data_IF_720789645504
#
_entry.id   IF_720789645504
#
_cell.length_a   1.000
_cell.length_b   1.000
_cell.length_c   1.000
_cell.angle_alpha   90.00
_cell.angle_beta   90.00
_cell.angle_gamma   90.00
#
_symmetry.space_group_name_H-M   'P 1'
#
loop_
_entity.id
_entity.type
_entity.pdbx_description
1 polymer ?
#
# COMPACT_ATOMS: atom_id res chain seq x y z
N UNK A 1 3.10 10.12 19.97
CA UNK A 1 2.63 8.85 19.08
C UNK A 1 2.63 9.36 17.72
N UNK A 2 3.55 8.27 16.61
CA UNK A 2 3.12 8.58 15.46
C UNK A 2 1.58 8.10 14.85
N UNK A 3 1.05 8.12 14.78
CA UNK A 3 -0.27 7.60 13.57
C UNK A 3 0.54 7.35 12.81
N UNK A 4 -0.04 5.54 12.73
CA UNK A 4 0.73 4.78 11.52
C UNK A 4 -0.89 4.78 10.88
N UNK A 5 -0.39 5.75 9.21
CA UNK A 5 -1.36 5.91 8.35
C UNK A 5 -0.64 4.52 7.37
N UNK A 6 -1.63 4.23 6.84
CA UNK A 6 -1.33 2.70 5.83
C UNK A 6 -2.73 2.52 4.64
N UNK A 7 -2.62 2.05 3.80
CA UNK A 7 -3.48 1.80 2.83
C UNK A 7 -3.74 -0.14 3.06
N UNK A 8 -4.90 0.02 2.11
CA UNK A 8 -4.74 -1.51 1.89
C UNK A 8 -4.60 -2.52 0.95
N UNK A 9 -4.23 -2.70 0.38
CA UNK A 9 -4.62 -3.71 -1.47
C UNK A 9 -5.12 -4.81 -0.43
N UNK A 10 -6.39 -5.17 -1.35
CA UNK A 10 -7.33 -6.41 -1.18
C UNK A 10 -7.65 -7.05 -2.66
N UNK A 11 -7.70 -8.28 -1.98
CA UNK A 11 -8.04 -9.79 -2.99
C UNK A 11 -9.05 -10.23 -2.55
N UNK A 12 -10.36 -10.01 -3.04
CA UNK A 12 -11.58 -10.92 -1.72
C UNK A 12 -12.53 -11.61 -2.99
N UNK A 13 -13.31 -12.35 -2.66
CA UNK A 13 -14.29 -13.23 -3.50
C UNK A 13 -15.56 -12.85 -3.29
N UNK A 14 -16.36 -12.13 -4.12
CA UNK A 14 -17.89 -12.19 -4.39
C UNK A 14 -18.82 -13.02 -5.33
N UNK A 15 -19.65 -13.52 -5.41
CA UNK A 15 -20.46 -14.72 -5.85
C UNK A 15 -19.46 -15.38 -6.77
N UNK A 16 -18.52 -16.02 -6.23
CA UNK A 16 -17.49 -16.64 -7.14
C UNK A 16 -16.21 -15.92 -8.09
N UNK A 17 -16.49 -14.62 -8.63
CA UNK A 17 -15.76 -13.57 -8.81
C UNK A 17 -14.31 -12.60 -7.84
N UNK A 18 -13.20 -12.84 -8.06
CA UNK A 18 -11.93 -12.34 -7.97
C UNK A 18 -12.03 -11.07 -7.72
N UNK A 19 -12.29 -9.70 -7.00
CA UNK A 19 -12.20 -8.38 -6.84
C UNK A 19 -11.03 -8.01 -6.27
N UNK A 20 -10.29 -6.89 -6.95
CA UNK A 20 -8.57 -6.38 -6.42
C UNK A 20 -8.91 -5.25 -6.01
N UNK A 21 -8.89 -4.52 -4.89
CA UNK A 21 -9.14 -2.66 -4.53
C UNK A 21 -8.19 -2.63 -3.95
N UNK A 22 -7.41 -1.14 -3.68
CA UNK A 22 -7.21 -0.45 -2.90
C UNK A 22 -7.66 0.51 -2.01
N UNK A 23 -7.90 -0.14 -0.82
CA UNK A 23 -9.07 0.22 0.36
C UNK A 23 -7.78 1.56 1.19
N UNK A 24 -8.01 2.72 1.06
CA UNK A 24 -7.72 4.15 1.55
C UNK A 24 -7.88 4.29 3.43
N UNK A 25 -7.12 4.37 3.99
CA UNK A 25 -7.08 4.66 5.29
C UNK A 25 -8.32 4.37 5.76
N UNK A 26 -8.27 2.94 6.91
CA UNK A 26 -9.63 2.54 7.36
C UNK A 26 -10.54 3.11 7.43
N UNK A 27 -11.53 2.38 6.61
CA UNK A 27 -12.92 2.26 7.34
C UNK A 27 -13.31 1.29 8.19
N UNK A 28 -12.57 -0.01 7.39
CA UNK A 28 -12.89 -1.05 8.09
C UNK A 28 -12.11 -1.86 8.76
N UNK A 29 -10.65 -1.27 8.40
CA UNK A 29 -9.31 -2.26 9.06
C UNK A 29 -8.40 -1.82 10.24
N UNK A 30 -7.98 -2.38 10.91
CA UNK A 30 -6.96 -2.32 11.61
C UNK A 30 -5.92 -3.08 11.88
N UNK A 31 -4.34 -2.60 11.73
CA UNK A 31 -3.56 -3.17 11.78
C UNK A 31 -2.92 -2.84 13.05
N UNK A 32 -2.70 -4.81 14.03
CA UNK A 32 -2.14 -4.72 15.09
C UNK A 32 -0.71 -4.43 15.56
N UNK A 33 0.00 -4.45 16.60
CA UNK A 33 1.14 -4.15 16.68
C UNK A 33 2.47 -5.19 16.38
N UNK A 34 1.84 -6.56 15.35
CA UNK A 34 2.23 -7.67 15.65
C UNK A 34 2.25 -7.56 13.65
N UNK A 35 1.59 -6.61 13.13
CA UNK A 35 1.55 -6.33 11.85
C UNK A 35 0.54 -7.05 11.25
N UNK A 36 -0.93 -7.46 11.75
CA UNK A 36 -1.64 -8.43 11.35
C UNK A 36 -2.68 -7.57 10.59
N UNK A 37 -3.54 -7.66 9.99
CA UNK A 37 -5.00 -7.02 9.33
C UNK A 37 -5.89 -7.68 10.21
N UNK A 38 -6.79 -6.81 10.98
CA UNK A 38 -7.99 -7.36 11.34
C UNK A 38 -8.98 -6.19 10.70
N UNK A 39 -10.26 -7.05 10.91
CA UNK A 39 -11.57 -5.91 10.47
C UNK A 39 -12.48 -5.19 11.53
N UNK A 40 -13.42 -4.71 11.39
CA UNK A 40 -13.96 -3.69 12.39
C UNK A 40 -15.05 -3.65 11.30
N UNK A 41 -16.58 -3.70 11.87
CA UNK A 41 -17.47 -2.64 11.04
C UNK A 41 -17.76 -2.09 12.75
N UNK A 42 -19.07 -1.03 12.11
CA UNK A 42 -18.92 0.10 13.30
C UNK A 42 -19.92 -0.40 14.42
N UNK A 43 -19.89 -0.35 15.70
CA UNK A 43 -20.03 -1.04 16.84
C UNK A 43 -20.07 -2.18 17.10
N UNK A 44 -18.91 -3.01 16.29
CA UNK A 44 -18.85 -4.25 16.43
C UNK A 44 -17.17 -4.92 16.91
N UNK A 45 -17.23 -5.81 17.72
CA UNK A 45 -15.44 -5.81 18.04
C UNK A 45 -14.87 -5.89 16.98
N UNK A 46 -13.83 -5.71 16.88
CA UNK A 46 -12.60 -6.10 15.58
C UNK A 46 -12.62 -7.59 16.10
N UNK A 47 -12.19 -8.02 14.66
CA UNK A 47 -12.40 -9.43 14.32
C UNK A 47 -10.44 -10.17 12.88
N UNK A 48 -10.25 -10.84 13.24
CA UNK A 48 -9.46 -11.39 12.00
C UNK A 48 -9.98 -11.40 10.97
N UNK A 49 -8.96 -11.37 9.93
CA UNK A 49 -9.56 -10.70 8.29
C UNK A 49 -10.29 -12.10 8.23
N UNK A 50 -11.27 -11.53 7.28
CA UNK A 50 -12.26 -13.05 6.83
C UNK A 50 -11.85 -13.46 5.96
N UNK A 51 -12.40 -14.87 5.98
CA UNK A 51 -11.86 -15.94 4.91
C UNK A 51 -12.18 -15.19 3.62
N UNK A 52 -13.09 -14.22 2.92
CA UNK A 52 -13.58 -13.96 1.68
C UNK A 52 -12.07 -13.23 1.03
N UNK A 53 -11.31 -12.63 2.15
CA UNK A 53 -10.18 -11.78 1.56
C UNK A 53 -9.01 -13.44 1.30
N UNK A 54 -8.54 -13.10 0.32
CA UNK A 54 -7.74 -14.06 -0.25
C UNK A 54 -6.30 -13.61 -0.19
N UNK A 55 -6.32 -12.23 0.16
CA UNK A 55 -5.00 -11.65 0.23
C UNK A 55 -5.35 -10.45 0.74
N UNK A 56 -4.99 -9.44 1.60
CA UNK A 56 -4.76 -8.51 2.08
C UNK A 56 -3.13 -7.77 2.81
N UNK A 57 -3.01 -7.18 2.12
CA UNK A 57 -1.64 -6.63 2.34
C UNK A 57 -1.45 -5.25 2.97
N UNK A 58 -1.10 -4.84 3.75
CA UNK A 58 -1.03 -2.92 4.62
C UNK A 58 -0.03 -2.41 3.37
N UNK A 59 0.22 -1.31 3.16
CA UNK A 59 0.80 -0.46 2.34
C UNK A 59 1.58 0.72 3.34
N UNK A 60 2.33 0.81 3.92
CA UNK A 60 2.63 1.86 4.89
C UNK A 60 3.09 3.09 4.07
N UNK A 61 2.65 4.86 4.70
CA UNK A 61 3.12 6.11 3.98
C UNK A 61 4.20 5.89 4.22
N UNK A 62 4.75 6.31 3.50
CA UNK A 62 6.52 6.80 3.13
C UNK A 62 6.56 7.62 3.68
N UNK A 63 6.09 8.96 4.42
CA UNK A 63 6.04 10.23 5.49
C UNK A 63 6.11 11.36 4.00
N UNK A 64 6.03 11.13 2.45
CA UNK A 64 6.63 11.64 1.37
C UNK A 64 5.09 12.09 0.43
N UNK A 65 5.33 13.30 0.15
CA UNK A 65 4.25 13.64 -0.73
C UNK A 65 4.74 13.90 -2.25
N UNK A 66 4.27 13.52 -3.08
CA UNK A 66 4.49 13.52 -4.34
C UNK A 66 4.65 15.09 -4.86
N UNK A 67 4.84 15.57 -6.19
CA UNK A 67 4.73 17.32 -6.72
C UNK A 67 3.17 17.47 -6.76
N UNK A 68 2.45 16.49 -6.98
CA UNK A 68 0.95 17.06 -6.73
C UNK A 68 0.43 17.27 -5.76
N UNK A 69 1.28 17.08 -4.30
CA UNK A 69 0.46 17.21 -2.85
C UNK A 69 -0.01 15.72 -2.69
N UNK A 70 0.25 14.14 -3.38
CA UNK A 70 -0.35 13.30 -3.08
C UNK A 70 0.58 12.27 -2.12
N UNK A 71 -0.14 11.91 -1.42
CA UNK A 71 0.63 10.93 -0.50
C UNK A 71 1.34 9.91 -0.89
N UNK A 72 2.70 9.52 -0.71
CA UNK A 72 3.43 8.57 -1.34
C UNK A 72 3.45 7.00 -0.72
N UNK A 73 3.12 5.93 -0.69
CA UNK A 73 2.72 4.91 0.14
C UNK A 73 3.92 3.90 -0.50
N UNK A 74 4.25 2.60 0.41
CA UNK A 74 5.13 1.67 0.22
C UNK A 74 4.59 1.08 -1.22
N UNK A 75 5.27 0.35 -2.40
CA UNK A 75 4.20 0.18 -3.36
C UNK A 75 3.32 1.01 -4.42
N UNK A 76 3.95 2.22 -4.38
CA UNK A 76 3.84 3.19 -5.19
C UNK A 76 5.26 3.18 -5.99
N UNK A 77 4.65 3.71 -7.54
CA UNK A 77 5.18 3.66 -8.60
C UNK A 77 4.91 5.04 -9.01
N UNK A 78 6.26 6.00 -9.07
CA UNK A 78 6.71 7.13 -9.18
C UNK A 78 7.21 7.03 -10.36
N UNK A 79 6.85 8.34 -11.46
CA UNK A 79 7.75 8.77 -12.45
C UNK A 79 8.71 10.12 -12.02
N UNK A 80 9.69 9.56 -11.98
CA UNK A 80 11.50 10.87 -11.42
C UNK A 80 11.35 11.58 -12.75
N UNK A 81 10.97 13.05 -13.19
CA UNK A 81 11.64 13.78 -14.10
C UNK A 81 12.76 14.55 -13.35
N UNK A 82 14.16 14.02 -13.51
CA UNK A 82 15.20 15.22 -13.26
C UNK A 82 15.68 15.75 -14.20
N UNK A 83 15.66 17.14 -14.61
CA UNK A 83 16.22 17.94 -15.56
C UNK A 83 16.85 17.23 -17.12
N UNK A 84 16.00 17.33 -18.25
CA UNK A 84 16.09 16.74 -19.16
C UNK A 84 16.43 15.57 -19.47
N UNK A 85 16.57 14.73 -18.49
CA UNK A 85 16.64 13.22 -18.83
C UNK A 85 15.43 12.20 -18.74
N UNK A 86 15.65 10.70 -19.44
CA UNK A 86 13.93 10.30 -19.48
C UNK A 86 13.85 9.72 -18.09
N UNK A 87 12.36 9.71 -18.04
CA UNK A 87 11.43 9.25 -16.94
C UNK A 87 11.86 7.85 -16.11
N UNK A 88 12.64 8.18 -14.87
CA UNK A 88 13.14 7.03 -14.33
C UNK A 88 11.96 6.30 -13.75
N UNK A 89 11.05 5.32 -13.51
CA UNK A 89 10.33 4.70 -12.59
C UNK A 89 11.19 3.95 -11.27
N UNK A 90 10.56 4.60 -10.36
CA UNK A 90 10.43 4.32 -8.59
C UNK A 90 9.83 3.11 -8.20
N UNK A 91 9.63 2.38 -8.09
CA UNK A 91 9.22 1.72 -6.86
C UNK A 91 9.56 1.47 -5.61
N UNK A 92 8.75 2.09 -4.16
CA UNK A 92 8.88 1.83 -3.20
C UNK A 92 8.73 0.45 -2.75
N UNK A 93 9.85 0.07 -2.01
CA UNK A 93 9.84 -1.27 -1.46
C UNK A 93 10.27 -1.01 -0.15
N UNK A 94 9.66 -1.24 0.97
CA UNK A 94 10.02 -1.39 2.09
C UNK A 94 10.72 -2.83 2.82
N UNK A 95 11.94 -2.42 2.63
CA UNK A 95 12.85 -3.49 2.87
C UNK A 95 13.04 -3.76 4.48
N UNK A 96 13.25 -4.18 5.49
CA UNK A 96 13.05 -4.24 6.44
C UNK A 96 14.47 -4.67 7.18
N UNK A 97 15.25 -4.93 6.82
CA UNK A 97 16.91 -4.36 6.80
C UNK A 97 17.08 -3.83 5.63
N UNK A 98 18.07 -2.68 5.63
CA UNK A 98 18.63 -1.95 4.84
C UNK A 98 18.21 -0.97 3.65
N UNK A 99 18.27 0.33 3.05
CA UNK A 99 17.21 0.79 1.80
C UNK A 99 18.50 0.63 1.40
N UNK A 100 17.47 0.10 -0.53
CA UNK A 100 17.92 0.45 -1.95
C UNK A 100 17.16 0.77 -2.87
N UNK A 101 17.77 1.75 -3.07
CA UNK A 101 17.29 2.35 -4.48
C UNK A 101 17.29 1.25 -5.61
N UNK A 102 15.98 0.61 -6.23
CA UNK A 102 15.98 -0.26 -7.61
C UNK A 102 15.57 0.95 -8.44
N UNK A 103 15.90 1.79 -9.28
CA UNK A 103 15.86 2.23 -10.28
C UNK A 103 15.99 1.12 -11.79
N UNK A 104 14.78 0.40 -11.97
CA UNK A 104 15.15 -0.39 -13.08
C UNK A 104 14.78 0.22 -14.26
N UNK A 105 15.56 0.99 -15.12
CA UNK A 105 15.22 1.20 -16.25
C UNK A 105 14.26 0.17 -17.39
N UNK A 106 12.85 0.26 -17.03
CA UNK A 106 11.94 0.11 -17.82
C UNK A 106 12.15 0.31 -19.40
N UNK A 107 12.90 -0.34 -19.58
CA UNK A 107 13.23 -0.06 -21.15
C UNK A 107 12.01 -0.51 -22.02
N UNK A 108 11.41 0.74 -22.49
CA UNK A 108 9.92 1.04 -23.67
C UNK A 108 11.28 0.54 -25.11
N UNK A 109 11.07 -0.34 -25.31
CA UNK A 109 11.56 -0.90 -26.86
C UNK A 109 10.08 -0.65 -27.56
#
# INVERSE_FOLDING_TARGET
>A
MRENKFRVYCEFEVDGELHKSMESSASWFLLTQTGKLWTHDPGESPRPLEKEYKKAIPLFYAGLKDKNGVEVYEGDILNLRYRNQEPNIVVLKNFVEDTFWISDELGFG
#
